data_IF_169645378359
#
_entry.id   IF_169645378359
#
_cell.length_a   1.000
_cell.length_b   1.000
_cell.length_c   1.000
_cell.angle_alpha   90.00
_cell.angle_beta   90.00
_cell.angle_gamma   90.00
#
_symmetry.space_group_name_H-M   'P 1'
#
loop_
_entity.id
_entity.type
_entity.pdbx_description
1 polymer ?
#
# COMPACT_ATOMS: atom_id res chain seq x y z
N UNK A 1 54.93 -19.03 20.78
CA UNK A 1 54.01 -18.11 19.97
C UNK A 1 54.97 -18.28 18.55
N UNK A 2 54.87 -18.71 17.28
CA UNK A 2 55.27 -19.46 16.21
C UNK A 2 55.38 -18.23 15.56
N UNK A 3 56.09 -16.58 15.78
CA UNK A 3 55.80 -15.92 14.99
C UNK A 3 57.77 -16.25 14.25
N UNK A 4 58.33 -16.83 14.27
CA UNK A 4 59.54 -17.17 13.87
C UNK A 4 59.40 -17.84 12.55
N UNK A 5 58.50 -18.68 13.26
CA UNK A 5 58.05 -20.35 11.88
C UNK A 5 57.15 -19.81 10.63
N UNK A 6 56.39 -18.31 11.21
CA UNK A 6 55.56 -17.84 9.73
C UNK A 6 56.42 -17.36 9.45
N UNK A 7 57.77 -16.70 9.77
CA UNK A 7 58.14 -15.48 9.10
C UNK A 7 59.10 -16.31 8.24
N UNK A 8 59.45 -17.39 8.25
CA UNK A 8 59.99 -18.49 7.79
C UNK A 8 59.32 -19.09 6.59
N UNK A 9 58.34 -19.43 6.67
CA UNK A 9 57.38 -19.82 5.64
C UNK A 9 57.25 -19.04 4.64
N UNK A 10 57.03 -17.71 4.86
CA UNK A 10 57.08 -16.19 4.33
C UNK A 10 57.81 -16.26 3.00
N UNK A 11 58.91 -16.07 3.76
CA UNK A 11 60.78 -16.33 2.78
C UNK A 11 60.84 -17.44 2.20
N UNK A 12 60.34 -18.19 2.45
CA UNK A 12 60.74 -19.75 1.35
C UNK A 12 59.31 -19.89 0.06
N UNK A 13 58.28 -19.05 0.34
CA UNK A 13 57.39 -19.08 -0.72
C UNK A 13 58.21 -18.19 -2.15
N UNK A 14 59.11 -19.01 -3.01
CA UNK A 14 58.68 -18.28 -4.42
C UNK A 14 57.70 -17.44 -4.35
N UNK A 15 58.09 -15.42 -4.68
CA UNK A 15 57.13 -14.57 -5.05
C UNK A 15 57.12 -14.90 -6.47
N UNK A 16 56.07 -15.71 -6.91
CA UNK A 16 55.83 -15.86 -8.18
C UNK A 16 55.52 -14.40 -8.56
N UNK A 17 55.71 -13.84 -9.12
CA UNK A 17 54.83 -12.29 -9.89
C UNK A 17 53.52 -12.58 -9.65
N UNK A 18 52.59 -12.25 -9.31
CA UNK A 18 50.67 -11.90 -8.66
C UNK A 18 50.43 -12.25 -10.51
N UNK A 19 49.62 -13.06 -11.47
CA UNK A 19 48.86 -12.85 -12.23
C UNK A 19 48.05 -11.30 -12.42
N UNK A 20 49.02 -10.56 -13.21
CA UNK A 20 48.11 -8.87 -13.31
C UNK A 20 46.71 -9.17 -14.07
N UNK A 21 46.07 -10.04 -15.25
CA UNK A 21 45.05 -9.92 -15.57
C UNK A 21 43.91 -10.25 -14.61
N UNK A 22 44.13 -11.32 -13.79
CA UNK A 22 43.74 -12.16 -12.49
C UNK A 22 43.16 -10.59 -11.53
N UNK A 23 44.68 -10.07 -11.40
CA UNK A 23 44.23 -9.42 -10.55
C UNK A 23 43.23 -8.15 -11.26
N UNK A 24 43.56 -7.58 -12.04
CA UNK A 24 42.47 -6.25 -12.62
C UNK A 24 40.91 -6.90 -12.99
N UNK A 25 41.25 -8.59 -13.34
CA UNK A 25 39.73 -8.48 -13.58
C UNK A 25 38.94 -8.84 -12.14
N UNK A 26 39.68 -9.06 -11.06
CA UNK A 26 39.03 -9.21 -9.23
C UNK A 26 38.42 -7.88 -8.95
N UNK A 27 39.88 -6.57 -9.50
CA UNK A 27 39.41 -5.13 -8.98
C UNK A 27 38.39 -4.92 -9.37
N UNK A 28 37.85 -4.78 -11.14
CA UNK A 28 36.81 -4.35 -11.77
C UNK A 28 35.72 -5.23 -11.07
N UNK A 29 35.33 -6.59 -11.05
CA UNK A 29 34.25 -6.80 -10.38
C UNK A 29 34.19 -6.45 -8.56
N UNK A 30 35.09 -6.33 -7.90
CA UNK A 30 35.04 -6.01 -6.26
C UNK A 30 34.50 -4.30 -5.96
N UNK A 31 34.74 -3.36 -7.83
CA UNK A 31 34.33 -2.11 -7.80
C UNK A 31 33.27 -2.17 -8.27
N UNK A 32 32.32 -3.09 -9.41
CA UNK A 32 30.93 -3.03 -9.33
C UNK A 32 30.61 -3.60 -8.65
N UNK A 33 30.83 -4.42 -7.46
CA UNK A 33 29.49 -5.32 -6.68
C UNK A 33 29.52 -3.93 -5.24
N UNK A 34 30.52 -3.00 -5.36
CA UNK A 34 30.80 -1.82 -4.37
C UNK A 34 29.72 -1.14 -4.68
N UNK A 35 29.61 -1.14 -5.86
CA UNK A 35 28.86 0.39 -7.10
C UNK A 35 27.05 -0.34 -6.76
N UNK A 36 26.97 -1.65 -7.24
CA UNK A 36 25.81 -1.92 -6.95
C UNK A 36 25.36 -1.88 -5.38
N UNK A 37 25.86 -1.88 -4.41
CA UNK A 37 25.39 -2.12 -2.85
C UNK A 37 25.36 -0.52 -2.51
N UNK A 38 26.05 0.19 -3.05
CA UNK A 38 25.64 1.57 -2.73
C UNK A 38 24.77 1.95 -3.57
N UNK A 39 24.04 2.04 -4.50
CA UNK A 39 22.77 1.97 -5.69
C UNK A 39 21.54 1.62 -4.80
N UNK A 40 21.72 0.33 -4.71
CA UNK A 40 20.72 -0.35 -3.71
C UNK A 40 20.79 0.27 -2.43
N UNK A 41 21.29 0.67 -1.82
CA UNK A 41 21.14 1.20 -0.62
C UNK A 41 20.70 2.75 -0.94
N UNK A 42 20.86 3.65 -1.67
CA UNK A 42 20.30 4.70 -2.27
C UNK A 42 18.91 4.60 -2.58
N UNK A 43 18.52 3.27 -3.25
CA UNK A 43 17.08 3.19 -3.80
C UNK A 43 16.59 2.58 -2.54
N UNK A 44 16.70 1.94 -1.81
CA UNK A 44 16.03 1.35 -0.38
C UNK A 44 15.97 2.51 0.57
N UNK A 45 17.10 3.45 0.48
CA UNK A 45 16.68 4.62 1.69
C UNK A 45 15.51 5.65 0.49
N UNK A 46 15.51 6.12 -0.41
CA UNK A 46 14.85 6.81 -1.66
C UNK A 46 13.10 5.93 -1.49
N UNK A 47 12.84 4.77 -1.33
CA UNK A 47 11.97 4.43 -1.28
C UNK A 47 11.00 4.51 0.04
N UNK A 48 12.10 4.49 1.06
CA UNK A 48 11.41 4.68 2.54
C UNK A 48 11.13 5.98 2.73
N UNK A 49 11.64 7.02 2.18
CA UNK A 49 11.40 8.33 2.41
C UNK A 49 10.07 8.61 1.92
N UNK A 50 9.76 8.38 0.48
CA UNK A 50 8.50 8.13 0.14
C UNK A 50 7.55 7.51 0.94
N UNK A 51 7.35 6.59 1.27
CA UNK A 51 6.29 6.14 2.17
C UNK A 51 6.28 6.77 3.45
N UNK A 52 7.01 7.34 4.07
CA UNK A 52 7.28 8.28 5.23
C UNK A 52 6.44 9.79 5.02
N UNK A 53 6.65 10.38 3.64
CA UNK A 53 6.26 11.58 3.02
C UNK A 53 4.94 11.16 2.65
N UNK A 54 4.23 10.06 2.11
CA UNK A 54 2.99 9.54 1.73
C UNK A 54 2.44 9.67 3.15
N UNK A 55 2.52 8.76 3.98
CA UNK A 55 2.17 8.42 4.91
C UNK A 55 1.99 9.48 6.01
N UNK A 56 2.95 10.73 6.03
CA UNK A 56 2.74 12.06 6.94
C UNK A 56 1.26 12.44 5.81
N UNK A 57 1.10 12.88 4.82
CA UNK A 57 0.35 13.92 3.86
C UNK A 57 -1.19 12.61 4.21
N UNK A 58 -1.13 11.85 4.01
CA UNK A 58 -2.59 10.84 4.03
C UNK A 58 -2.70 10.53 5.63
N UNK A 59 -1.82 11.11 6.91
CA UNK A 59 -2.13 10.74 8.08
C UNK A 59 -2.74 12.14 8.41
N UNK A 60 -2.31 13.14 7.89
CA UNK A 60 -2.53 14.55 8.42
C UNK A 60 -4.32 15.23 7.53
N UNK A 61 -4.36 14.00 6.69
CA UNK A 61 -6.03 14.47 6.26
C UNK A 61 -6.91 13.51 7.01
N UNK A 62 -6.49 12.85 8.04
CA UNK A 62 -7.31 12.15 8.88
C UNK A 62 -7.74 13.20 10.53
N UNK A 63 -7.14 14.40 10.46
CA UNK A 63 -7.04 14.85 11.56
C UNK A 63 -8.83 15.76 11.45
N UNK A 64 -9.11 16.06 9.85
CA UNK A 64 -10.46 16.61 9.64
C UNK A 64 -11.34 15.53 10.93
N UNK A 65 -12.17 16.59 12.04
CA UNK A 65 -13.47 16.10 12.43
C UNK A 65 -14.50 15.20 11.49
N UNK A 66 -14.40 13.70 11.75
CA UNK A 66 -15.63 13.11 10.96
C UNK A 66 -16.78 13.40 10.92
N UNK A 67 -17.34 13.98 12.03
CA UNK A 67 -18.18 15.15 12.18
C UNK A 67 -18.57 16.25 11.82
N UNK A 68 -17.25 16.99 11.03
CA UNK A 68 -17.72 18.36 10.46
C UNK A 68 -18.34 17.49 9.04
N UNK A 69 -18.15 16.49 8.48
CA UNK A 69 -18.41 15.85 6.88
C UNK A 69 -19.87 15.06 7.52
N UNK A 70 -19.99 14.63 8.42
CA UNK A 70 -21.52 14.18 8.85
C UNK A 70 -22.60 15.16 8.23
N UNK A 71 -23.41 14.70 7.40
CA UNK A 71 -24.39 15.32 7.07
C UNK A 71 -24.84 15.43 7.83
N UNK A 72 -25.58 17.33 8.17
CA UNK A 72 -26.66 17.84 9.64
C UNK A 72 -27.77 17.38 8.58
N UNK A 73 -28.16 17.32 7.09
CA UNK A 73 -29.02 17.17 6.69
C UNK A 73 -29.53 15.46 6.78
N UNK A 74 -29.87 14.88 8.23
CA UNK A 74 -30.38 13.94 8.32
C UNK A 74 -32.15 14.03 7.80
N UNK A 75 -32.65 13.48 7.18
CA UNK A 75 -33.98 12.94 6.60
C UNK A 75 -34.16 11.92 7.67
N UNK A 76 -35.05 11.87 8.30
CA UNK A 76 -35.87 11.31 9.08
C UNK A 76 -36.19 9.80 8.21
N UNK A 77 -35.97 8.35 8.62
CA UNK A 77 -36.36 7.51 7.92
C UNK A 77 -37.02 6.95 8.24
N UNK A 78 -38.28 7.01 6.85
CA UNK A 78 -39.09 6.25 6.30
C UNK A 78 -39.56 5.49 6.65
N UNK A 79 -40.16 4.47 7.04
CA UNK A 79 -40.21 2.69 6.66
C UNK A 79 -41.11 2.56 5.88
N UNK A 80 -40.54 1.78 5.15
CA UNK A 80 -41.99 1.17 4.23
C UNK A 80 -43.12 0.35 4.82
N UNK A 81 -43.60 0.33 4.54
CA UNK A 81 -44.45 -1.01 4.57
C UNK A 81 -44.15 -2.23 3.91
N UNK A 82 -44.37 -3.51 5.14
CA UNK A 82 -43.65 -4.74 4.39
C UNK A 82 -43.42 -5.43 3.27
N UNK A 83 -45.03 -5.06 3.08
CA UNK A 83 -45.25 -5.49 1.46
C UNK A 83 -44.52 -4.60 0.85
N UNK A 84 -44.82 -3.33 0.35
CA UNK A 84 -44.06 -2.52 -0.35
C UNK A 84 -42.18 -2.57 -0.72
N UNK A 85 -42.01 -3.00 0.41
CA UNK A 85 -40.38 -3.13 0.45
C UNK A 85 -40.25 -4.50 -0.18
N UNK A 86 -40.57 -5.47 0.06
CA UNK A 86 -40.72 -7.10 -0.69
C UNK A 86 -40.64 -6.58 -1.98
N UNK A 87 -42.08 -6.18 -2.32
CA UNK A 87 -42.09 -5.75 -3.69
C UNK A 87 -40.82 -4.97 -4.09
N UNK A 88 -40.26 -4.22 -4.07
CA UNK A 88 -39.39 -2.92 -4.39
C UNK A 88 -37.98 -3.58 -4.30
N UNK A 89 -37.85 -4.53 -3.48
CA UNK A 89 -36.87 -5.64 -3.43
C UNK A 89 -36.48 -6.33 -4.37
N UNK A 90 -37.47 -6.90 -4.75
CA UNK A 90 -37.86 -7.83 -5.96
C UNK A 90 -37.67 -7.12 -7.50
N UNK A 91 -38.70 -5.91 -7.41
CA UNK A 91 -38.24 -4.96 -8.62
C UNK A 91 -36.51 -4.82 -8.77
N UNK A 92 -35.83 -4.26 -8.12
CA UNK A 92 -34.51 -4.10 -7.65
C UNK A 92 -33.38 -5.42 -8.36
N UNK A 93 -33.99 -6.50 -7.72
CA UNK A 93 -33.50 -7.69 -8.49
C UNK A 93 -33.58 -8.10 -9.59
N UNK A 94 -35.13 -7.76 -10.62
CA UNK A 94 -35.53 -8.09 -11.65
C UNK A 94 -34.90 -7.21 -12.83
N UNK A 95 -34.46 -5.60 -12.11
CA UNK A 95 -33.63 -4.68 -13.15
C UNK A 95 -32.19 -4.74 -13.17
N UNK A 96 -31.88 -5.69 -11.74
CA UNK A 96 -30.11 -5.48 -12.44
C UNK A 96 -29.99 -6.87 -12.94
N UNK A 97 -30.94 -8.07 -12.93
CA UNK A 97 -30.68 -9.69 -13.63
C UNK A 97 -31.07 -9.66 -15.54
N UNK A 98 -31.93 -8.58 -15.65
CA UNK A 98 -32.53 -7.90 -16.83
C UNK A 98 -32.00 -7.25 -17.39
N UNK A 99 -31.39 -5.91 -17.05
CA UNK A 99 -30.74 -5.06 -17.71
C UNK A 99 -29.90 -5.13 -18.47
N UNK A 100 -29.79 -4.42 -19.76
CA UNK A 100 -28.47 -4.52 -20.67
C UNK A 100 -27.28 -3.73 -19.95
N UNK A 101 -27.46 -2.91 -19.32
CA UNK A 101 -26.77 -2.16 -18.57
C UNK A 101 -26.71 -1.77 -17.21
N UNK A 102 -26.19 -2.30 -16.40
CA UNK A 102 -26.07 -1.95 -14.99
C UNK A 102 -25.93 -0.89 -14.98
N UNK A 103 -24.83 0.23 -15.59
CA UNK A 103 -24.84 1.19 -14.65
C UNK A 103 -26.16 2.30 -14.99
N UNK A 104 -26.68 2.24 -16.29
CA UNK A 104 -27.66 2.97 -15.89
C UNK A 104 -29.12 2.30 -14.82
N UNK A 105 -29.17 0.62 -14.73
CA UNK A 105 -30.01 0.44 -13.65
C UNK A 105 -29.50 1.37 -12.09
N UNK A 106 -27.88 0.70 -12.01
CA UNK A 106 -27.51 1.42 -10.58
C UNK A 106 -27.91 2.97 -10.41
N UNK A 107 -27.48 3.72 -11.69
CA UNK A 107 -28.02 4.98 -11.51
C UNK A 107 -29.50 5.24 -11.35
N UNK A 108 -30.51 4.48 -11.59
CA UNK A 108 -31.80 4.86 -11.63
C UNK A 108 -32.24 4.30 -10.14
N UNK A 109 -31.22 3.26 -9.15
CA UNK A 109 -31.44 2.56 -7.48
C UNK A 109 -31.25 3.54 -6.93
N UNK A 110 -30.17 4.76 -6.97
CA UNK A 110 -29.53 5.78 -6.25
C UNK A 110 -30.93 6.88 -6.65
N UNK A 111 -30.47 7.31 -7.83
CA UNK A 111 -32.24 8.25 -8.04
C UNK A 111 -33.41 8.02 -7.15
N UNK A 112 -33.65 6.95 -6.91
CA UNK A 112 -34.47 6.40 -6.16
C UNK A 112 -34.59 6.78 -4.18
N UNK A 113 -33.47 6.41 -4.11
CA UNK A 113 -32.93 6.15 -2.58
C UNK A 113 -33.19 4.62 -2.08
N UNK A 114 -33.01 3.98 -3.26
CA UNK A 114 -33.79 2.46 -2.55
C UNK A 114 -32.96 1.82 -1.56
N UNK A 115 -31.93 2.44 -0.75
CA UNK A 115 -31.31 2.42 0.68
C UNK A 115 -31.37 3.38 1.22
N UNK A 116 -31.79 3.50 2.76
CA UNK A 116 -31.74 4.92 3.04
C UNK A 116 -29.93 4.58 3.72
N UNK A 117 -29.03 5.68 3.39
CA UNK A 117 -27.71 5.36 4.52
C UNK A 117 -27.95 5.27 5.83
N UNK A 118 -28.04 4.89 6.76
CA UNK A 118 -28.27 5.19 8.18
C UNK A 118 -27.00 5.48 9.02
N UNK A 119 -26.50 5.87 9.42
CA UNK A 119 -25.54 6.49 10.31
C UNK A 119 -26.16 5.79 11.68
N UNK A 120 -25.76 5.05 12.55
CA UNK A 120 -26.28 4.75 13.79
C UNK A 120 -25.62 5.74 14.36
N UNK A 121 -26.26 6.53 15.19
CA UNK A 121 -26.15 7.32 16.77
C UNK A 121 -26.28 6.48 17.37
N UNK A 122 -25.53 6.09 18.05
CA UNK A 122 -25.62 5.85 19.10
C UNK A 122 -26.30 6.32 20.67
N UNK A 123 -27.33 5.86 21.03
CA UNK A 123 -28.13 6.54 21.89
C UNK A 123 -27.32 6.85 23.51
N UNK A 124 -27.31 7.87 23.41
CA UNK A 124 -26.46 8.18 25.05
C UNK A 124 -27.87 8.67 25.93
N UNK A 125 -27.85 7.25 26.38
CA UNK A 125 -29.32 7.54 27.86
C UNK A 125 -28.82 8.88 29.26
N UNK A 126 -29.78 9.74 29.06
CA UNK A 126 -29.08 10.43 30.53
C UNK A 126 -31.21 10.23 31.29
#
# INVERSE_FOLDING_TARGET
MNIEKQFEGITRSQFSAPDGDAFLEKLHGERQKRQQRKMSFIHGVASAAIVVVLGMITSSQLTDDPMVYASTDLIPVETMDAETEEFVYDLAVYLVDNSDDIWETLAFLDEIEFEPVVTMHQEETE
#
